data_IF_394233437260
#
_entry.id   IF_394233437260
#
_cell.length_a   1.000
_cell.length_b   1.000
_cell.length_c   1.000
_cell.angle_alpha   90.00
_cell.angle_beta   90.00
_cell.angle_gamma   90.00
#
_symmetry.space_group_name_H-M   'P 1'
#
loop_
_entity.id
_entity.type
_entity.pdbx_description
1 polymer ?
#
# COMPACT_ATOMS: atom_id res chain seq x y z
N UNK A 1 -10.95 16.07 4.00
CA UNK A 1 -11.81 15.89 2.72
C UNK A 1 -10.34 14.78 1.83
N UNK A 2 -11.22 13.57 0.96
CA UNK A 2 -10.37 12.84 0.19
C UNK A 2 -10.41 13.64 -1.37
N UNK A 3 -9.63 13.54 -2.19
CA UNK A 3 -9.55 13.95 -3.71
C UNK A 3 -8.95 12.30 -4.26
N UNK A 4 -9.87 12.72 -5.71
CA UNK A 4 -8.71 11.58 -6.24
C UNK A 4 -7.60 12.07 -6.51
N UNK A 5 -6.23 11.62 -7.09
CA UNK A 5 -4.93 12.05 -7.23
C UNK A 5 -4.72 11.10 -8.87
N UNK A 6 -3.74 12.19 -9.30
CA UNK A 6 -3.41 11.57 -10.76
C UNK A 6 -1.94 11.14 -10.75
N UNK A 7 -0.95 10.19 -10.59
CA UNK A 7 -0.06 10.06 -10.21
C UNK A 7 0.90 10.60 -11.97
N UNK A 8 1.57 11.81 -12.01
CA UNK A 8 2.09 12.68 -13.02
C UNK A 8 3.71 11.78 -12.95
N UNK A 9 4.56 11.15 -11.96
CA UNK A 9 6.25 10.79 -12.11
C UNK A 9 6.17 10.60 -11.21
N UNK A 10 7.68 9.73 -10.89
CA UNK A 10 8.10 9.52 -9.56
C UNK A 10 9.58 9.73 -9.42
N UNK A 11 9.98 10.39 -8.36
CA UNK A 11 11.21 10.38 -8.10
C UNK A 11 11.67 9.14 -6.62
N UNK A 12 12.80 8.84 -8.20
CA UNK A 12 13.73 7.44 -7.37
C UNK A 12 13.80 7.49 -5.82
N UNK A 13 13.81 6.40 -5.01
CA UNK A 13 13.80 5.95 -3.95
C UNK A 13 15.61 5.53 -3.99
N UNK A 14 16.60 6.41 -3.30
CA UNK A 14 18.08 5.59 -3.36
C UNK A 14 17.91 5.49 -1.86
N UNK A 15 19.18 4.82 -1.64
CA UNK A 15 19.47 4.51 0.02
C UNK A 15 20.07 5.26 0.66
N UNK A 16 19.17 5.63 1.69
CA UNK A 16 19.44 7.05 2.81
C UNK A 16 18.42 8.43 2.38
N UNK A 17 17.75 8.24 1.19
CA UNK A 17 16.55 9.49 0.57
C UNK A 17 15.66 8.50 -0.50
N UNK A 18 14.36 8.43 0.67
CA UNK A 18 13.22 7.58 0.09
C UNK A 18 12.89 9.03 -1.44
N UNK A 19 12.67 7.94 -1.93
CA UNK A 19 11.74 8.50 -3.29
C UNK A 19 10.11 9.09 -2.96
N UNK A 20 9.90 9.80 -3.92
CA UNK A 20 7.84 9.88 -3.71
C UNK A 20 7.36 9.91 -4.93
N UNK A 21 6.35 9.69 -5.45
CA UNK A 21 4.93 9.55 -6.11
C UNK A 21 4.66 11.10 -6.49
N UNK A 22 4.63 11.85 -7.36
CA UNK A 22 4.65 12.91 -7.90
C UNK A 22 3.20 13.44 -8.57
N UNK A 23 2.28 13.65 -8.22
CA UNK A 23 1.23 13.96 -8.37
C UNK A 23 0.39 15.04 -7.92
N UNK A 24 -0.98 14.95 -8.48
CA UNK A 24 -2.14 16.33 -7.74
C UNK A 24 -3.66 15.59 -7.88
N UNK A 25 -4.03 16.46 -7.27
CA UNK A 25 -5.66 15.94 -7.20
C UNK A 25 -6.23 16.44 -8.51
N UNK A 26 -6.75 15.10 -8.97
CA UNK A 26 -7.35 15.59 -10.70
C UNK A 26 -8.84 15.89 -10.66
N UNK A 27 -9.21 16.26 -9.68
CA UNK A 27 -10.62 17.23 -9.32
C UNK A 27 -10.64 17.93 -8.16
N UNK A 28 -11.55 19.42 -8.54
CA UNK A 28 -11.48 20.46 -7.55
C UNK A 28 -12.37 19.65 -6.55
N UNK A 29 -13.65 18.69 -6.51
CA UNK A 29 -14.46 18.00 -5.58
C UNK A 29 -14.22 16.93 -5.24
N UNK A 30 -14.18 16.82 -3.75
CA UNK A 30 -13.56 15.92 -2.63
C UNK A 30 -14.72 14.70 -2.74
N UNK A 31 -14.09 13.57 -2.68
CA UNK A 31 -14.78 12.66 -3.01
C UNK A 31 -15.43 11.69 -1.99
N UNK A 32 -14.50 12.35 -0.69
CA UNK A 32 -15.16 11.87 0.75
C UNK A 32 -14.33 12.62 1.72
N UNK A 33 -14.71 12.01 3.16
CA UNK A 33 -13.70 12.67 3.98
C UNK A 33 -13.11 11.60 5.28
N UNK A 34 -11.47 12.26 5.45
CA UNK A 34 -11.17 11.18 6.40
C UNK A 34 -11.66 11.90 8.15
N UNK A 35 -12.43 11.11 8.62
CA UNK A 35 -12.82 10.67 9.99
C UNK A 35 -11.67 10.68 10.98
N UNK A 36 -10.90 9.85 11.06
CA UNK A 36 -9.90 9.44 11.72
C UNK A 36 -8.55 9.32 11.08
N UNK A 37 -7.47 9.60 11.61
CA UNK A 37 -6.18 9.16 11.49
C UNK A 37 -5.47 8.88 12.53
N UNK A 38 -5.12 7.63 12.19
CA UNK A 38 -4.45 7.09 13.08
C UNK A 38 -3.22 6.36 12.78
N UNK A 39 -2.44 5.48 13.88
CA UNK A 39 -1.01 4.79 13.45
C UNK A 39 -1.60 3.38 12.69
N UNK A 40 -2.85 3.10 12.72
CA UNK A 40 -2.91 1.88 11.62
C UNK A 40 -3.55 2.45 10.53
N UNK A 41 -3.90 3.67 10.05
CA UNK A 41 -4.33 3.86 8.64
C UNK A 41 -5.54 4.88 8.96
N UNK A 42 -5.76 5.20 7.97
CA UNK A 42 -7.27 6.65 7.75
C UNK A 42 -8.07 5.96 7.15
N UNK A 43 -9.37 6.60 7.56
CA UNK A 43 -10.91 5.91 8.00
C UNK A 43 -11.47 7.11 7.54
N UNK A 44 -12.79 6.73 7.00
CA UNK A 44 -13.77 7.58 6.55
C UNK A 44 -14.96 7.08 5.63
N UNK A 45 -15.25 8.25 4.88
CA UNK A 45 -16.48 8.09 4.09
C UNK A 45 -16.74 8.53 2.75
N UNK A 46 -16.73 7.35 2.22
CA UNK A 46 -16.34 8.08 0.44
C UNK A 46 -17.99 8.18 0.06
N UNK A 47 -18.16 9.24 -1.01
CA UNK A 47 -19.33 10.10 -1.45
C UNK A 47 -19.57 9.33 -2.84
N UNK A 48 -18.68 8.27 -2.95
CA UNK A 48 -18.24 7.64 -4.52
C UNK A 48 -18.13 6.57 -4.43
N UNK A 49 -18.23 6.07 -5.33
CA UNK A 49 -17.71 4.70 -5.69
C UNK A 49 -16.13 4.61 -5.40
N UNK A 50 -15.26 4.07 -4.87
CA UNK A 50 -13.62 4.64 -5.09
C UNK A 50 -13.29 3.91 -6.36
N UNK A 51 -13.45 2.70 -6.73
CA UNK A 51 -12.80 2.11 -7.92
C UNK A 51 -14.18 1.24 -8.92
N UNK A 52 -13.65 0.72 -9.78
CA UNK A 52 -14.57 -0.43 -10.74
C UNK A 52 -13.87 -1.84 -10.26
N UNK A 53 -12.97 -1.79 -9.60
CA UNK A 53 -12.51 -3.26 -9.67
C UNK A 53 -13.47 -3.99 -8.82
N UNK A 54 -13.72 -5.30 -9.03
CA UNK A 54 -14.69 -6.32 -8.31
C UNK A 54 -13.85 -6.27 -6.83
N UNK A 55 -14.36 -6.67 -5.66
CA UNK A 55 -14.23 -6.96 -4.04
C UNK A 55 -13.50 -8.28 -4.19
N UNK A 56 -12.44 -8.05 -3.67
CA UNK A 56 -11.64 -9.34 -2.92
C UNK A 56 -11.88 -9.51 -1.22
N UNK A 57 -11.64 -11.11 -1.46
CA UNK A 57 -11.96 -11.41 0.11
C UNK A 57 -10.33 -10.65 0.69
N UNK A 58 -10.76 -10.59 2.11
CA UNK A 58 -9.60 -10.67 3.19
C UNK A 58 -9.24 -11.73 3.72
N UNK A 59 -7.89 -11.59 3.69
CA UNK A 59 -7.00 -13.33 4.46
C UNK A 59 -7.44 -13.05 6.04
N UNK A 60 -7.86 -14.53 6.04
CA UNK A 60 -7.34 -14.56 7.91
C UNK A 60 -6.01 -14.32 8.34
N UNK A 61 -5.95 -13.76 9.20
CA UNK A 61 -4.56 -14.00 10.15
C UNK A 61 -3.59 -15.10 9.61
N UNK A 62 -4.32 -16.13 10.07
CA UNK A 62 -3.59 -17.42 10.04
C UNK A 62 -3.51 -18.25 8.71
N UNK A 63 -3.98 -17.26 7.67
CA UNK A 63 -3.83 -17.30 6.07
C UNK A 63 -2.37 -16.90 5.49
N UNK A 64 -1.92 -15.51 6.12
CA UNK A 64 -0.54 -15.14 6.01
C UNK A 64 0.79 -15.87 6.08
N UNK A 65 1.17 -15.95 5.28
CA UNK A 65 2.23 -17.20 5.01
C UNK A 65 4.01 -15.88 4.55
N UNK A 66 4.56 -16.37 4.87
CA UNK A 66 6.37 -15.72 4.23
C UNK A 66 6.19 -16.23 3.25
N UNK A 67 6.81 -15.79 2.06
CA UNK A 67 7.02 -16.06 0.80
C UNK A 67 6.50 -14.98 -0.54
N UNK A 68 5.96 -15.24 -1.33
CA UNK A 68 5.62 -14.91 -2.45
C UNK A 68 4.34 -13.93 -2.28
N UNK A 69 4.43 -12.47 -2.91
CA UNK A 69 2.79 -11.84 -2.41
C UNK A 69 3.42 -10.94 -3.89
N UNK A 70 2.31 -9.88 -4.10
CA UNK A 70 2.23 -8.76 -4.95
C UNK A 70 1.61 -7.46 -4.00
N UNK A 71 1.96 -6.20 -4.87
CA UNK A 71 1.17 -4.89 -4.34
C UNK A 71 0.56 -4.74 -5.27
N UNK A 72 -0.56 -3.87 -5.17
CA UNK A 72 -1.22 -3.01 -5.72
C UNK A 72 -0.63 -1.77 -6.14
N UNK A 73 0.14 -0.97 -7.01
CA UNK A 73 0.12 0.15 -6.85
C UNK A 73 0.06 1.44 -8.14
N UNK A 74 -0.38 2.26 -8.53
CA UNK A 74 -0.26 3.33 -9.47
C UNK A 74 1.02 4.41 -9.31
N UNK A 75 1.97 4.07 -10.21
CA UNK A 75 3.30 4.16 -9.79
C UNK A 75 3.64 5.72 -11.13
N UNK A 76 2.47 5.34 -12.21
CA UNK A 76 3.08 5.92 -13.24
C UNK A 76 1.17 6.07 -13.72
N UNK A 77 1.15 6.68 -14.92
CA UNK A 77 -0.37 7.45 -15.77
C UNK A 77 -1.18 6.12 -16.10
N UNK A 78 -0.09 4.95 -16.55
CA UNK A 78 -0.33 3.69 -16.78
C UNK A 78 -1.48 2.90 -16.03
N UNK A 79 -2.00 4.32 -14.39
CA UNK A 79 -3.07 2.99 -13.48
C UNK A 79 -2.57 1.59 -12.81
N UNK A 80 -3.36 1.20 -12.44
CA UNK A 80 -3.11 0.39 -11.14
C UNK A 80 -2.36 -0.79 -11.75
N UNK A 81 -1.03 -1.41 -11.14
CA UNK A 81 -0.72 -2.50 -11.88
C UNK A 81 0.01 -3.23 -10.83
N UNK A 82 -0.05 -4.21 -10.70
CA UNK A 82 0.30 -5.76 -9.68
C UNK A 82 2.11 -5.53 -10.07
N UNK A 83 2.76 -5.65 -8.73
CA UNK A 83 4.48 -5.90 -8.36
C UNK A 83 5.16 -6.86 -7.63
N UNK A 84 5.78 -7.93 -8.06
CA UNK A 84 5.88 -8.77 -7.36
C UNK A 84 6.34 -8.40 -5.87
N UNK A 85 6.43 -9.22 -4.77
CA UNK A 85 6.94 -9.01 -3.47
C UNK A 85 7.05 -9.90 -2.87
N UNK A 86 7.97 -10.03 -1.97
CA UNK A 86 8.09 -11.13 -0.92
C UNK A 86 7.81 -10.94 0.61
N UNK A 87 7.10 -11.45 1.25
CA UNK A 87 6.61 -11.19 3.01
C UNK A 87 7.71 -11.90 3.43
N UNK A 88 8.56 -11.51 4.40
CA UNK A 88 9.77 -11.55 5.00
C UNK A 88 9.55 -11.84 6.69
N UNK A 89 8.72 -11.20 6.90
CA UNK A 89 8.55 -11.55 8.47
C UNK A 89 6.68 -11.25 8.63
N UNK A 90 6.26 -11.36 9.69
CA UNK A 90 4.90 -11.30 10.06
C UNK A 90 5.06 -10.92 11.70
N UNK A 91 4.15 -10.00 11.87
CA UNK A 91 3.77 -9.82 13.21
C UNK A 91 2.23 -10.16 13.51
N UNK A 92 2.03 -10.67 14.43
CA UNK A 92 0.58 -10.98 14.17
C UNK A 92 -0.07 -9.80 15.32
N UNK A 93 -1.79 -9.87 14.74
CA UNK A 93 -2.64 -8.27 15.65
C UNK A 93 -2.09 -8.33 17.02
N UNK A 94 -1.87 -9.05 17.88
CA UNK A 94 -1.05 -9.11 19.09
C UNK A 94 0.57 -8.13 19.60
N UNK A 95 0.81 -8.22 18.23
CA UNK A 95 2.17 -8.01 18.34
C UNK A 95 2.28 -6.50 16.87
N UNK A 96 0.78 -6.17 16.83
CA UNK A 96 0.34 -4.84 15.85
C UNK A 96 0.20 -4.87 14.81
N UNK A 97 0.44 -6.27 14.10
CA UNK A 97 -0.07 -6.56 12.56
C UNK A 97 0.72 -6.42 11.87
N UNK A 98 1.98 -6.20 12.02
CA UNK A 98 2.98 -5.63 11.17
C UNK A 98 3.71 -6.74 9.79
N UNK A 99 3.83 -6.16 9.10
CA UNK A 99 4.33 -6.75 7.79
C UNK A 99 5.94 -6.42 7.74
N UNK A 100 6.54 -7.53 7.24
CA UNK A 100 7.45 -6.25 6.37
C UNK A 100 7.71 -7.33 4.98
N UNK A 101 8.15 -6.73 3.89
CA UNK A 101 8.11 -6.72 2.78
C UNK A 101 9.12 -7.26 2.14
N UNK A 102 9.53 -7.51 0.79
CA UNK A 102 10.92 -6.64 -0.33
C UNK A 102 10.03 -6.64 -1.18
N UNK A 103 10.55 -5.82 -1.56
CA UNK A 103 9.89 -5.53 -3.88
C UNK A 103 10.94 -6.50 -4.21
N UNK A 104 10.53 -7.68 -5.50
CA UNK A 104 11.18 -8.33 -6.10
C UNK A 104 11.02 -7.90 -7.62
N UNK A 105 9.98 -7.12 -8.19
CA UNK A 105 9.58 -6.68 -9.20
C UNK A 105 10.54 -5.91 -9.74
N UNK A 106 10.97 -6.56 -10.92
CA UNK A 106 12.30 -5.63 -11.75
C UNK A 106 11.62 -4.09 -12.03
N UNK A 107 10.83 -4.35 -12.77
CA UNK A 107 10.02 -2.63 -13.41
C UNK A 107 10.20 -2.12 -12.76
N UNK A 108 9.35 -2.46 -11.42
CA UNK A 108 9.04 -1.07 -10.17
C UNK A 108 10.25 -0.77 -9.58
N UNK A 109 11.27 -1.64 -9.23
CA UNK A 109 12.46 -1.18 -8.91
C UNK A 109 13.11 -0.58 -9.68
N UNK A 110 13.47 -0.82 -11.09
CA UNK A 110 13.54 0.08 -12.55
C UNK A 110 13.14 1.82 -12.31
N UNK A 111 11.77 1.77 -11.97
CA UNK A 111 10.93 2.96 -11.66
C UNK A 111 11.18 4.25 -10.71
N UNK A 112 11.27 3.23 -9.52
CA UNK A 112 11.07 3.98 -8.27
C UNK A 112 12.04 3.65 -7.36
N UNK A 113 12.88 2.37 -7.66
CA UNK A 113 14.40 1.77 -6.48
C UNK A 113 13.91 0.92 -5.88
N UNK A 114 12.35 1.36 -5.62
CA UNK A 114 11.71 0.36 -4.54
C UNK A 114 10.27 0.79 -3.83
N UNK A 115 9.81 0.75 -2.68
CA UNK A 115 8.68 1.73 -1.83
C UNK A 115 9.15 3.38 -1.80
N UNK A 116 8.08 3.65 -2.32
CA UNK A 116 8.29 5.40 -2.23
C UNK A 116 7.43 5.91 -1.62
N UNK A 117 7.52 7.17 -1.11
CA UNK A 117 6.18 7.93 -0.05
C UNK A 117 5.11 8.39 -1.59
N UNK A 118 3.45 8.30 -0.84
CA UNK A 118 2.43 8.00 -1.92
C UNK A 118 2.23 6.29 -1.90
N UNK A 119 3.21 5.65 -2.13
CA UNK A 119 2.85 4.20 -1.76
C UNK A 119 1.91 3.65 -0.98
N UNK A 120 2.31 4.38 0.38
CA UNK A 120 1.17 4.21 0.97
C UNK A 120 -0.25 3.44 1.01
N UNK A 121 -0.72 2.41 1.48
CA UNK A 121 -2.25 2.33 1.39
C UNK A 121 -2.34 1.19 0.47
N UNK A 122 -1.29 0.97 -0.19
CA UNK A 122 -1.44 -0.15 -1.66
C UNK A 122 -1.77 -1.36 -0.73
N UNK A 123 -2.32 -2.31 -1.60
CA UNK A 123 -3.07 -3.12 -1.02
C UNK A 123 -1.76 -4.10 -1.21
N UNK A 124 -1.76 -5.76 -0.33
CA UNK A 124 -0.91 -6.44 -0.03
C UNK A 124 -1.14 -7.66 -0.47
N UNK A 125 -1.09 -8.40 -1.61
CA UNK A 125 -2.25 -9.63 -1.68
C UNK A 125 -0.88 -11.07 -1.79
N UNK A 126 -1.81 -11.80 -2.16
CA UNK A 126 -1.50 -13.08 -1.22
C UNK A 126 -2.54 -14.04 -1.65
N UNK A 127 -1.90 -15.09 -2.58
CA UNK A 127 -3.54 -16.42 -2.94
C UNK A 127 -4.40 -15.68 -3.12
N UNK A 128 -4.98 -14.67 -3.95
CA UNK A 128 -5.96 -13.76 -4.53
C UNK A 128 -6.83 -13.28 -3.78
N UNK A 129 -6.27 -13.31 -2.40
CA UNK A 129 -6.64 -12.19 -0.80
C UNK A 129 -6.06 -11.51 -0.45
N UNK A 130 -6.79 -10.07 -0.12
CA UNK A 130 -5.89 -9.34 0.54
C UNK A 130 -5.46 -9.44 1.78
N UNK A 131 -4.44 -9.34 2.02
CA UNK A 131 -2.87 -9.99 2.88
C UNK A 131 -3.08 -8.76 4.42
N UNK A 132 -3.12 -7.29 3.74
CA UNK A 132 -2.62 -5.92 4.19
C UNK A 132 -2.28 -4.61 3.48
N UNK A 133 -1.84 -3.74 4.13
CA UNK A 133 -1.59 -2.56 3.27
C UNK A 133 -0.44 -1.91 3.42
N UNK A 134 0.62 -1.70 2.29
CA UNK A 134 1.80 -1.03 2.20
C UNK A 134 1.82 0.20 3.61
N UNK A 135 2.41 0.34 4.71
CA UNK A 135 2.59 1.65 5.12
C UNK A 135 3.70 2.57 5.02
N UNK A 136 5.38 1.82 5.10
CA UNK A 136 6.23 2.96 5.56
C UNK A 136 7.32 2.08 4.54
N UNK A 137 8.40 2.39 4.55
CA UNK A 137 9.74 2.54 3.15
C UNK A 137 10.65 2.17 4.23
N UNK A 138 11.61 1.29 4.45
CA UNK A 138 12.87 1.38 5.25
C UNK A 138 14.16 2.23 4.70
N UNK A 139 14.31 3.57 5.23
CA UNK A 139 15.02 4.71 4.34
C UNK A 139 16.65 4.39 4.08
N UNK A 140 17.05 3.56 4.56
CA UNK A 140 18.20 2.60 4.62
C UNK A 140 18.66 1.84 3.27
N UNK A 141 17.34 1.04 2.91
CA UNK A 141 17.07 0.62 2.23
C UNK A 141 15.52 0.29 1.47
N UNK A 142 15.43 0.95 0.44
CA UNK A 142 13.95 1.19 -0.19
C UNK A 142 13.51 0.03 -0.91
N UNK A 143 13.91 -0.87 -0.81
CA UNK A 143 13.60 -2.20 -1.57
C UNK A 143 12.75 -2.82 -0.58
N UNK A 144 13.08 -2.55 1.04
CA UNK A 144 12.27 -3.09 1.89
C UNK A 144 11.05 -2.35 2.71
N UNK A 145 10.21 -3.03 3.34
CA UNK A 145 9.25 -2.03 3.31
C UNK A 145 8.68 -2.61 4.86
N UNK A 146 7.42 -2.18 5.59
CA UNK A 146 6.60 -2.18 6.09
C UNK A 146 5.06 -2.35 5.81
N UNK A 147 3.93 -3.10 6.30
CA UNK A 147 2.61 -3.28 5.42
C UNK A 147 2.36 -3.51 7.11
N UNK A 148 0.77 -3.29 7.38
CA UNK A 148 0.03 -3.04 8.38
C UNK A 148 -1.02 -4.97 7.88
N UNK A 149 -1.43 -5.89 8.57
CA UNK A 149 -2.67 -6.38 8.02
C UNK A 149 -3.77 -6.04 8.37
N UNK A 150 -4.27 -6.14 7.03
CA UNK A 150 -5.46 -5.69 6.60
C UNK A 150 -6.57 -6.45 8.29
N UNK A 151 -6.33 -7.41 9.08
CA UNK A 151 -7.40 -7.71 9.93
C UNK A 151 -7.31 -6.44 11.00
N UNK A 152 -5.90 -6.26 11.71
CA UNK A 152 -5.74 -5.55 12.54
C UNK A 152 -5.92 -3.82 11.49
N UNK A 153 -6.03 -3.76 10.31
CA UNK A 153 -6.44 -2.25 9.95
C UNK A 153 -8.12 -2.02 10.02
N UNK A 154 -8.86 -3.10 9.90
CA UNK A 154 -10.07 -3.41 10.27
C UNK A 154 -10.44 -3.32 11.56
N UNK A 155 -10.12 -3.96 12.51
CA UNK A 155 -10.46 -4.06 13.70
C UNK A 155 -10.22 -2.71 14.06
N UNK A 156 -9.32 -1.54 13.62
CA UNK A 156 -9.22 -0.62 14.17
C UNK A 156 -10.59 0.69 13.39
N UNK A 157 -11.09 0.18 12.42
CA UNK A 157 -12.39 0.98 11.89
C UNK A 157 -13.84 0.67 12.54
N UNK A 158 -13.49 0.14 13.78
CA UNK A 158 -14.69 -0.88 14.41
C UNK A 158 -15.37 -0.07 15.14
#
# INVERSE_FOLDING_TARGET
>A
EIYRADVSGVVMGERGAPGELCGGASSASPIGSIEENTVRGIFGTSRTPLGTLPAMPVAAESEIRLGEATILSTVSTGGVRSYDAVITRIARSGDGGKLTLTITDGDLLAVTGGIVQGMSGSPILQNGKIVGAVTHVLVNDPTTGYGISMVTMLEAAS
#
